data_IF_629108765474
#
_entry.id   IF_629108765474
#
_cell.length_a   1.000
_cell.length_b   1.000
_cell.length_c   1.000
_cell.angle_alpha   90.00
_cell.angle_beta   90.00
_cell.angle_gamma   90.00
#
_symmetry.space_group_name_H-M   'P 1'
#
loop_
_entity.id
_entity.type
_entity.pdbx_description
1 polymer ?
#
# COMPACT_ATOMS: atom_id res chain seq x y z
N UNK A 1 17.76 -10.07 30.97
CA UNK A 1 16.31 -9.62 31.51
C UNK A 1 15.76 -11.05 30.79
N UNK A 2 15.92 -10.93 28.73
CA UNK A 2 15.16 -11.80 28.13
C UNK A 2 15.19 -12.86 28.97
N UNK A 3 16.83 -13.60 28.58
CA UNK A 3 17.38 -14.67 29.08
C UNK A 3 16.87 -15.11 31.06
N UNK A 4 16.38 -14.36 31.77
CA UNK A 4 16.37 -14.03 33.24
C UNK A 4 14.43 -14.58 33.02
N UNK A 5 13.82 -13.68 31.90
CA UNK A 5 12.55 -14.40 32.31
C UNK A 5 12.53 -15.81 31.58
N UNK A 6 12.67 -15.89 30.52
CA UNK A 6 13.02 -17.12 29.73
C UNK A 6 12.92 -18.08 30.77
N UNK A 7 14.08 -18.34 31.92
CA UNK A 7 14.62 -19.14 32.59
C UNK A 7 13.15 -19.19 33.40
N UNK A 8 12.66 -18.18 33.82
CA UNK A 8 10.99 -18.35 34.47
C UNK A 8 10.18 -19.22 33.94
N UNK A 9 10.33 -19.62 32.20
CA UNK A 9 9.42 -19.69 31.84
C UNK A 9 8.38 -19.24 30.94
N UNK A 10 8.84 -17.70 31.48
CA UNK A 10 7.84 -16.89 30.31
C UNK A 10 8.03 -17.07 29.00
N UNK A 11 6.78 -17.09 28.11
CA UNK A 11 7.21 -17.72 27.04
C UNK A 11 6.43 -15.66 25.54
N UNK A 12 6.23 -14.97 26.65
CA UNK A 12 5.43 -14.09 25.69
C UNK A 12 6.04 -12.71 27.16
N UNK A 13 7.06 -11.79 26.45
CA UNK A 13 7.15 -10.94 26.68
C UNK A 13 7.07 -9.02 25.99
N UNK A 14 6.48 -8.95 26.70
CA UNK A 14 5.77 -7.28 25.94
C UNK A 14 7.01 -5.93 26.63
N UNK A 15 7.23 -5.66 25.59
CA UNK A 15 8.00 -4.45 25.65
C UNK A 15 7.27 -2.88 26.09
N UNK A 16 7.59 -1.84 26.95
CA UNK A 16 7.41 -0.55 26.35
C UNK A 16 7.82 0.11 25.30
N UNK A 17 7.44 1.30 24.52
CA UNK A 17 7.89 1.53 23.43
C UNK A 17 7.09 2.93 23.92
N UNK A 18 8.24 4.27 23.72
CA UNK A 18 7.64 5.72 23.87
C UNK A 18 8.73 6.74 22.88
N UNK A 19 9.69 6.23 22.76
CA UNK A 19 10.91 6.60 22.06
C UNK A 19 11.81 6.00 20.96
N UNK A 20 12.27 6.12 19.99
CA UNK A 20 13.11 5.34 19.08
C UNK A 20 14.23 4.39 19.50
N UNK A 21 14.72 5.42 20.61
CA UNK A 21 15.50 4.76 21.40
C UNK A 21 15.30 3.41 21.45
N UNK A 22 14.08 3.14 22.26
CA UNK A 22 13.34 2.17 22.84
C UNK A 22 13.52 1.18 22.01
N UNK A 23 12.49 1.54 20.77
CA UNK A 23 12.83 0.26 19.69
C UNK A 23 14.49 -0.27 18.99
N UNK A 24 15.19 0.93 19.48
CA UNK A 24 16.92 0.32 19.19
C UNK A 24 17.30 -0.57 20.28
N UNK A 25 16.73 -0.61 21.36
CA UNK A 25 17.03 -1.15 22.54
C UNK A 25 16.39 -2.46 22.54
N UNK A 26 15.04 -2.63 22.02
CA UNK A 26 14.50 -4.00 21.26
C UNK A 26 15.13 -4.60 20.93
N UNK A 27 15.36 -4.24 19.51
CA UNK A 27 16.20 -4.88 18.83
C UNK A 27 17.15 -5.20 18.76
N UNK A 28 18.38 -4.71 19.55
CA UNK A 28 19.58 -5.18 20.09
C UNK A 28 19.48 -6.20 21.03
N UNK A 29 18.07 -6.35 22.20
CA UNK A 29 18.19 -7.43 22.41
C UNK A 29 17.79 -8.50 22.70
N UNK A 30 16.95 -8.46 20.97
CA UNK A 30 15.81 -9.59 20.40
C UNK A 30 16.71 -10.03 19.14
N UNK A 31 17.92 -9.55 19.00
CA UNK A 31 18.50 -9.68 16.84
C UNK A 31 18.46 -11.06 16.73
N UNK A 32 19.19 -12.35 18.07
CA UNK A 32 19.14 -13.94 17.48
C UNK A 32 17.89 -14.43 18.33
N UNK A 33 16.91 -13.46 18.47
CA UNK A 33 15.55 -14.56 18.91
C UNK A 33 14.75 -14.98 17.77
N UNK A 34 14.24 -16.33 17.48
CA UNK A 34 14.00 -17.09 16.47
C UNK A 34 12.21 -16.09 16.36
N UNK A 35 11.52 -15.77 17.06
CA UNK A 35 10.15 -15.02 16.74
C UNK A 35 10.73 -13.80 17.69
N UNK A 36 9.88 -12.67 16.98
CA UNK A 36 9.19 -11.24 17.46
C UNK A 36 8.30 -11.04 16.83
N UNK A 37 7.16 -10.64 17.64
CA UNK A 37 5.88 -9.90 16.95
C UNK A 37 5.88 -8.51 16.98
N UNK A 38 5.58 -7.86 16.44
CA UNK A 38 5.13 -6.14 16.35
C UNK A 38 5.10 -5.54 15.35
N UNK A 39 4.96 -4.31 15.38
CA UNK A 39 4.70 -3.27 13.93
C UNK A 39 6.06 -3.47 13.59
N UNK A 40 6.43 -2.37 12.19
CA UNK A 40 7.01 -2.17 11.14
C UNK A 40 8.10 -1.27 11.80
N UNK A 41 7.48 -0.99 13.32
CA UNK A 41 8.95 0.25 13.10
C UNK A 41 10.31 -0.49 14.29
N UNK A 42 10.06 -1.41 15.08
CA UNK A 42 11.13 -2.19 15.91
C UNK A 42 11.75 -2.95 14.73
N UNK A 43 11.30 -3.46 13.26
CA UNK A 43 11.84 -4.09 12.31
C UNK A 43 13.09 -2.98 11.39
N UNK A 44 12.95 -2.20 11.32
CA UNK A 44 13.83 -0.88 10.82
C UNK A 44 14.87 -1.07 11.75
N UNK A 45 15.40 -1.35 13.13
CA UNK A 45 16.21 -1.16 13.64
C UNK A 45 17.21 -2.77 13.42
N UNK A 46 16.47 -3.59 13.50
CA UNK A 46 17.17 -5.29 13.26
C UNK A 46 18.22 -5.29 12.21
N UNK A 47 18.65 -4.30 10.96
CA UNK A 47 19.77 -4.33 10.24
C UNK A 47 21.00 -4.06 10.83
N UNK A 48 21.29 -2.89 11.79
CA UNK A 48 22.00 -2.65 12.34
C UNK A 48 22.74 -3.56 13.50
N UNK A 49 21.59 -3.77 14.18
CA UNK A 49 22.05 -4.51 15.20
C UNK A 49 22.74 -6.40 14.42
N UNK A 50 22.28 -6.78 12.85
CA UNK A 50 22.81 -7.92 12.67
C UNK A 50 24.02 -7.52 12.55
N UNK A 51 24.43 -6.43 11.57
CA UNK A 51 25.68 -6.11 11.10
C UNK A 51 27.05 -6.01 12.70
N UNK A 52 26.37 -5.49 13.27
CA UNK A 52 27.27 -5.58 14.88
C UNK A 52 27.21 -6.77 15.14
N UNK A 53 26.52 -7.71 15.28
CA UNK A 53 27.05 -9.65 16.04
C UNK A 53 27.26 -9.70 14.90
N UNK A 54 27.46 -9.59 13.45
CA UNK A 54 28.16 -10.30 12.19
C UNK A 54 26.86 -11.57 11.63
N UNK A 55 25.79 -11.35 11.88
CA UNK A 55 24.44 -11.82 11.39
C UNK A 55 24.03 -11.68 9.74
N UNK A 56 24.83 -10.46 9.42
CA UNK A 56 24.14 -10.00 8.07
C UNK A 56 25.53 -9.22 7.83
N UNK A 57 26.53 -9.33 6.44
CA UNK A 57 27.76 -8.93 5.78
C UNK A 57 27.15 -7.59 5.25
N UNK A 58 28.17 -6.33 5.44
CA UNK A 58 27.34 -5.41 4.75
C UNK A 58 27.80 -5.19 3.25
N UNK A 59 28.59 -6.20 2.61
CA UNK A 59 28.26 -6.82 1.17
C UNK A 59 27.33 -6.99 0.99
N UNK A 60 26.07 -7.79 1.66
CA UNK A 60 25.02 -8.18 1.22
C UNK A 60 24.12 -6.86 0.99
N UNK A 61 24.26 -5.97 1.62
CA UNK A 61 23.54 -5.16 1.22
C UNK A 61 23.27 -4.62 0.11
N UNK A 62 21.58 -4.56 -0.60
CA UNK A 62 21.51 -3.99 -1.73
C UNK A 62 20.66 -2.77 -1.45
N UNK A 63 21.03 -2.18 -2.79
CA UNK A 63 20.01 -0.70 -3.05
C UNK A 63 18.70 -0.96 -3.47
N UNK A 64 17.46 -0.19 -2.86
CA UNK A 64 16.32 -0.18 -3.27
C UNK A 64 16.02 0.10 -4.28
N UNK A 65 16.02 -0.52 -5.55
CA UNK A 65 16.14 0.29 -7.27
C UNK A 65 14.58 0.17 -7.58
N UNK A 66 13.92 0.89 -8.19
CA UNK A 66 12.68 0.51 -8.90
C UNK A 66 13.27 1.47 -10.55
N UNK A 67 12.70 0.48 -11.83
CA UNK A 67 12.67 0.80 -12.74
C UNK A 67 11.28 2.29 -12.62
N UNK A 68 11.79 3.21 -13.90
CA UNK A 68 11.03 3.70 -14.37
C UNK A 68 9.66 2.73 -15.44
N UNK A 69 8.51 3.79 -15.25
CA UNK A 69 7.03 2.60 -15.75
C UNK A 69 6.08 3.84 -16.61
N UNK A 70 5.94 3.55 -17.54
CA UNK A 70 5.83 4.59 -18.53
C UNK A 70 4.19 3.99 -18.35
N UNK A 71 2.86 4.67 -19.22
CA UNK A 71 2.04 4.27 -19.35
C UNK A 71 0.66 4.64 -18.74
N UNK A 72 -0.34 3.91 -19.01
CA UNK A 72 -1.68 4.65 -18.38
C UNK A 72 -1.85 4.13 -17.09
N UNK A 73 -2.41 5.36 -16.27
CA UNK A 73 -2.56 5.16 -15.14
C UNK A 73 -3.60 5.10 -14.37
N UNK A 74 -3.62 4.33 -12.93
CA UNK A 74 -5.19 4.49 -12.09
C UNK A 74 -5.17 4.62 -10.15
N UNK A 75 -6.13 5.24 -10.20
CA UNK A 75 -6.39 5.02 -8.64
C UNK A 75 -7.28 4.43 -8.18
N UNK A 76 -7.89 3.07 -7.48
CA UNK A 76 -8.67 2.32 -7.07
C UNK A 76 -8.71 2.71 -5.55
N UNK A 77 -9.85 3.21 -5.20
CA UNK A 77 -10.34 3.80 -3.76
C UNK A 77 -11.37 2.91 -2.80
N UNK A 78 -11.36 1.68 -2.34
CA UNK A 78 -12.26 1.61 -1.30
C UNK A 78 -11.63 2.04 0.00
N UNK A 79 -11.31 2.72 0.47
CA UNK A 79 -11.23 3.23 2.04
C UNK A 79 -12.29 4.46 2.30
N UNK A 80 -13.02 4.35 2.99
CA UNK A 80 -14.18 5.51 3.40
C UNK A 80 -13.00 6.40 4.52
N UNK A 81 -12.10 6.10 5.15
CA UNK A 81 -11.49 7.29 5.70
C UNK A 81 -11.17 8.92 5.17
N UNK A 82 -11.74 10.06 5.52
CA UNK A 82 -11.64 11.13 5.34
C UNK A 82 -10.59 11.74 4.84
N UNK A 83 -9.15 11.20 4.91
CA UNK A 83 -7.73 11.55 4.30
C UNK A 83 -7.95 10.80 2.49
N UNK A 84 -8.64 9.54 2.67
CA UNK A 84 -9.07 9.36 1.59
C UNK A 84 -9.81 10.25 0.25
N UNK A 85 -11.15 11.13 1.27
CA UNK A 85 -11.87 11.25 0.48
C UNK A 85 -11.09 12.87 0.06
N UNK A 86 -10.97 13.47 0.83
CA UNK A 86 -9.91 14.51 0.50
C UNK A 86 -8.73 14.52 -0.64
N UNK A 87 -8.07 13.33 -0.59
CA UNK A 87 -7.09 13.15 -1.64
C UNK A 87 -7.86 12.59 -2.64
N UNK A 88 -9.19 12.30 -3.09
CA UNK A 88 -9.85 11.91 -3.85
C UNK A 88 -10.31 13.29 -4.80
N UNK A 89 -10.61 14.34 -3.49
CA UNK A 89 -11.58 15.35 -4.33
C UNK A 89 -10.28 16.14 -4.70
N UNK A 90 -9.31 15.99 -4.07
CA UNK A 90 -7.89 16.72 -4.70
C UNK A 90 -7.37 16.22 -6.33
N UNK A 91 -7.50 14.96 -6.10
CA UNK A 91 -7.14 14.58 -7.86
C UNK A 91 -8.05 14.83 -8.29
N UNK A 92 -9.06 15.04 -8.45
CA UNK A 92 -10.47 15.10 -9.32
C UNK A 92 -10.59 16.72 -9.57
N UNK A 93 -9.95 17.37 -9.04
CA UNK A 93 -9.26 18.86 -9.43
C UNK A 93 -9.53 18.76 -11.16
N UNK A 94 -7.92 17.68 -11.53
CA UNK A 94 -7.94 17.90 -12.83
C UNK A 94 -7.45 16.94 -13.52
N UNK A 95 -8.11 15.57 -12.96
CA UNK A 95 -8.44 14.04 -13.33
C UNK A 95 -9.60 13.67 -13.16
N UNK A 96 -9.96 12.87 -14.37
CA UNK A 96 -11.32 12.55 -14.18
C UNK A 96 -11.89 11.22 -12.87
N UNK A 97 -12.66 11.69 -12.06
CA UNK A 97 -12.97 10.46 -10.77
C UNK A 97 -14.50 9.69 -11.54
N UNK A 98 -14.51 8.90 -11.18
CA UNK A 98 -15.97 7.63 -11.19
C UNK A 98 -16.41 7.14 -9.79
N UNK A 99 -17.22 7.34 -8.69
CA UNK A 99 -17.64 6.98 -7.59
C UNK A 99 -18.76 6.16 -8.22
N UNK A 100 -18.85 4.71 -7.86
CA UNK A 100 -19.35 3.76 -8.12
C UNK A 100 -20.77 3.35 -7.14
N UNK A 101 -21.69 3.21 -7.34
CA UNK A 101 -22.77 3.90 -6.61
C UNK A 101 -23.32 2.27 -6.15
N UNK A 102 -22.62 2.00 -4.80
CA UNK A 102 -22.92 0.77 -4.05
C UNK A 102 -24.51 0.37 -4.25
N UNK A 103 -25.60 1.16 -3.87
CA UNK A 103 -26.43 0.63 -3.99
C UNK A 103 -27.35 0.05 -5.16
N UNK A 104 -26.38 0.72 -6.36
CA UNK A 104 -27.07 0.50 -7.63
C UNK A 104 -26.63 -1.14 -8.28
N UNK A 105 -25.45 -1.46 -7.54
CA UNK A 105 -24.63 -2.76 -7.75
C UNK A 105 -25.31 -3.96 -6.97
N UNK A 106 -25.82 -3.37 -5.53
CA UNK A 106 -26.71 -4.57 -4.98
C UNK A 106 -28.04 -4.82 -5.63
N UNK A 107 -28.58 -3.03 -6.47
CA UNK A 107 -29.82 -3.56 -7.28
C UNK A 107 -29.68 -4.22 -8.48
N UNK A 108 -28.70 -4.64 -8.91
CA UNK A 108 -27.96 -5.46 -10.41
C UNK A 108 -27.73 -5.04 -11.06
N UNK A 109 -27.58 -4.02 -10.84
CA UNK A 109 -26.62 -2.35 -11.85
C UNK A 109 -24.88 -3.25 -12.36
N UNK A 110 -25.02 -2.80 -13.72
CA UNK A 110 -23.70 -3.34 -14.37
C UNK A 110 -22.72 -2.22 -14.23
N UNK A 111 -21.97 -2.08 -12.74
CA UNK A 111 -21.09 -1.57 -12.46
C UNK A 111 -19.34 -1.42 -13.06
N UNK A 112 -19.35 -2.39 -13.92
CA UNK A 112 -18.24 -3.15 -14.28
C UNK A 112 -18.33 -2.73 -15.93
N UNK A 113 -19.34 -2.20 -16.49
CA UNK A 113 -19.39 -2.01 -17.70
C UNK A 113 -19.71 -0.18 -17.49
N UNK A 114 -19.99 0.38 -16.71
CA UNK A 114 -19.71 1.84 -16.34
C UNK A 114 -18.49 2.08 -16.54
N UNK A 115 -17.74 1.31 -15.29
CA UNK A 115 -16.28 1.57 -14.87
C UNK A 115 -15.68 1.19 -15.95
N UNK A 116 -15.71 0.42 -16.99
CA UNK A 116 -14.80 0.01 -18.37
C UNK A 116 -14.98 1.11 -19.64
N UNK A 117 -16.38 1.46 -19.48
CA UNK A 117 -17.02 2.61 -20.12
C UNK A 117 -16.13 3.96 -19.78
N UNK A 118 -15.99 4.26 -18.51
CA UNK A 118 -15.12 5.47 -18.21
C UNK A 118 -13.88 5.58 -18.33
N UNK A 119 -13.44 4.64 -18.35
CA UNK A 119 -11.77 4.05 -18.24
C UNK A 119 -11.41 4.02 -19.81
N UNK A 120 -12.32 4.03 -20.27
CA UNK A 120 -11.91 3.65 -22.38
C UNK A 120 -11.99 5.42 -22.56
N UNK A 121 -12.97 6.17 -22.08
CA UNK A 121 -13.11 7.62 -22.74
C UNK A 121 -11.87 8.18 -22.25
N UNK A 122 -11.09 7.66 -21.07
CA UNK A 122 -10.37 8.70 -20.72
C UNK A 122 -9.04 8.15 -20.40
N UNK A 123 -8.41 6.95 -20.59
CA UNK A 123 -7.20 6.48 -21.14
C UNK A 123 -6.90 6.23 -22.33
N UNK A 124 -5.47 6.27 -22.75
CA UNK A 124 -4.30 7.26 -22.06
C UNK A 124 -4.25 8.25 -21.90
N UNK A 125 -5.31 9.30 -22.24
CA UNK A 125 -5.16 10.80 -21.92
C UNK A 125 -5.24 11.37 -20.87
N UNK A 126 -5.62 10.63 -20.05
CA UNK A 126 -5.37 11.24 -18.21
C UNK A 126 -5.36 10.03 -17.19
N UNK A 127 -4.77 10.81 -16.20
CA UNK A 127 -4.76 9.81 -14.62
C UNK A 127 -6.20 9.49 -14.66
N UNK A 128 -6.46 8.36 -14.31
CA UNK A 128 -8.14 8.29 -13.85
C UNK A 128 -8.32 7.91 -12.14
N UNK A 129 -9.24 8.21 -11.38
CA UNK A 129 -9.66 7.59 -10.21
C UNK A 129 -10.80 6.41 -10.62
N UNK A 130 -11.05 5.69 -9.83
CA UNK A 130 -12.09 5.11 -9.78
C UNK A 130 -12.33 4.19 -7.73
N UNK A 131 -13.77 4.88 -7.06
CA UNK A 131 -13.46 5.03 -5.89
C UNK A 131 -15.19 4.36 -5.87
N UNK A 132 -15.26 3.43 -4.42
CA UNK A 132 -16.45 2.69 -4.06
C UNK A 132 -16.85 3.77 -2.45
N UNK A 133 -16.67 4.87 -2.80
CA UNK A 133 -17.16 5.58 -1.61
C UNK A 133 -18.36 5.90 -1.35
N UNK A 134 -18.89 5.82 -0.67
CA UNK A 134 -20.59 6.39 -0.76
C UNK A 134 -20.73 7.05 0.82
N UNK A 135 -21.54 8.11 0.97
CA UNK A 135 -21.64 8.66 2.55
C UNK A 135 -21.83 7.80 3.15
N UNK A 136 -21.79 7.72 4.40
CA UNK A 136 -21.69 6.62 5.47
C UNK A 136 -23.10 6.38 5.77
N UNK A 137 -23.98 7.31 6.03
CA UNK A 137 -25.98 6.75 6.01
C UNK A 137 -25.69 5.73 4.66
N UNK A 138 -25.49 5.70 3.83
CA UNK A 138 -25.59 4.78 2.41
C UNK A 138 -24.95 3.15 2.80
N UNK A 139 -23.82 3.64 3.61
CA UNK A 139 -23.18 2.38 3.85
C UNK A 139 -23.69 1.76 4.55
N UNK A 140 -24.38 2.45 5.97
CA UNK A 140 -25.28 1.90 7.02
C UNK A 140 -26.48 1.35 6.94
N UNK A 141 -26.89 2.17 5.67
CA UNK A 141 -28.05 1.40 5.44
C UNK A 141 -28.29 -0.06 4.47
N UNK A 142 -26.88 0.05 3.52
CA UNK A 142 -26.80 -1.06 2.73
C UNK A 142 -26.28 -2.42 4.22
N UNK A 143 -25.63 -2.18 5.03
CA UNK A 143 -25.25 -3.09 6.18
C UNK A 143 -26.32 -3.36 7.13
N UNK A 144 -27.02 -2.46 7.25
CA UNK A 144 -28.36 -3.02 7.95
C UNK A 144 -29.35 -3.80 7.32
N UNK A 145 -29.53 -3.84 5.84
CA UNK A 145 -29.81 -4.86 4.90
C UNK A 145 -28.89 -6.03 4.20
N UNK A 146 -27.83 -5.97 4.49
CA UNK A 146 -27.16 -6.82 3.53
C UNK A 146 -26.33 -7.63 4.83
N UNK A 147 -26.10 -7.02 5.69
CA UNK A 147 -24.95 -7.32 6.45
C UNK A 147 -23.54 -6.69 6.47
N UNK A 148 -22.80 -6.65 7.30
CA UNK A 148 -21.37 -5.49 7.13
C UNK A 148 -20.24 -6.22 6.00
N UNK A 149 -20.32 -7.80 6.72
CA UNK A 149 -18.75 -8.18 5.63
C UNK A 149 -19.68 -8.26 4.26
N UNK A 150 -21.46 -8.77 3.91
CA UNK A 150 -20.90 -9.01 2.46
C UNK A 150 -21.03 -7.54 1.56
N UNK A 151 -21.30 -6.36 2.19
CA UNK A 151 -21.28 -5.64 2.05
C UNK A 151 -19.61 -4.93 1.42
N UNK A 152 -18.59 -5.22 2.57
CA UNK A 152 -17.19 -4.78 2.34
C UNK A 152 -16.69 -5.57 1.47
N UNK A 153 -17.11 -7.18 1.47
CA UNK A 153 -16.60 -7.85 0.38
C UNK A 153 -17.20 -7.73 -1.23
N UNK A 154 -17.91 -7.03 -0.98
CA UNK A 154 -19.04 -6.86 -2.29
C UNK A 154 -17.89 -5.33 -3.26
N UNK A 155 -18.04 -4.53 -2.19
CA UNK A 155 -17.03 -3.42 -2.67
C UNK A 155 -15.37 -3.95 -3.30
N UNK A 156 -14.82 -4.96 -2.49
CA UNK A 156 -13.65 -5.44 -2.74
C UNK A 156 -13.60 -6.29 -3.91
N UNK A 157 -14.72 -7.00 -4.41
CA UNK A 157 -14.97 -7.91 -5.55
C UNK A 157 -14.96 -6.72 -6.83
N UNK A 158 -15.94 -5.37 -6.65
CA UNK A 158 -15.82 -4.66 -7.67
C UNK A 158 -14.50 -4.15 -7.99
N UNK A 159 -13.90 -3.66 -6.83
CA UNK A 159 -12.74 -2.97 -7.38
C UNK A 159 -11.37 -3.82 -7.73
N UNK A 160 -11.62 -4.73 -7.26
CA UNK A 160 -10.71 -6.12 -7.70
C UNK A 160 -10.99 -6.44 -9.29
N UNK A 161 -12.08 -6.20 -9.49
CA UNK A 161 -12.41 -7.06 -10.82
C UNK A 161 -12.49 -5.41 -11.89
N UNK A 162 -12.81 -4.07 -11.19
CA UNK A 162 -12.09 -3.50 -12.17
C UNK A 162 -10.52 -3.65 -12.32
N UNK A 163 -9.89 -3.18 -11.43
CA UNK A 163 -8.39 -3.68 -11.64
C UNK A 163 -8.13 -4.54 -12.85
N UNK A 164 -8.67 -5.44 -12.57
CA UNK A 164 -8.76 -6.35 -14.15
C UNK A 164 -8.67 -6.14 -15.58
N UNK A 165 -9.72 -5.09 -15.35
CA UNK A 165 -10.39 -4.70 -16.38
C UNK A 165 -9.11 -3.59 -16.65
N UNK A 166 -8.39 -2.33 -15.61
CA UNK A 166 -7.93 -1.39 -16.01
C UNK A 166 -6.41 -2.38 -16.43
N UNK A 167 -5.64 -3.33 -15.89
CA UNK A 167 -4.44 -3.58 -16.48
C UNK A 167 -4.58 -4.74 -17.45
N UNK A 168 -5.22 -6.02 -17.11
CA UNK A 168 -5.01 -6.61 -18.24
C UNK A 168 -6.00 -6.25 -19.52
N UNK A 169 -7.03 -5.77 -19.82
CA UNK A 169 -7.79 -5.39 -20.81
C UNK A 169 -7.71 -3.99 -21.71
N UNK A 170 -7.51 -2.43 -20.47
CA UNK A 170 -6.57 -1.00 -21.07
C UNK A 170 -5.10 -0.88 -20.67
N UNK A 171 -4.61 -1.87 -20.18
CA UNK A 171 -3.18 -1.36 -20.18
C UNK A 171 -2.73 -0.62 -19.17
N UNK A 172 -3.15 -0.32 -18.39
CA UNK A 172 -3.28 0.67 -17.34
C UNK A 172 -1.67 -0.19 -16.34
N UNK A 173 -0.40 0.37 -16.32
CA UNK A 173 0.88 0.26 -15.82
C UNK A 173 0.99 0.70 -14.66
N UNK A 174 -0.04 1.72 -14.17
CA UNK A 174 0.49 2.52 -13.29
C UNK A 174 -0.74 2.32 -11.93
N UNK A 175 -0.93 1.63 -10.86
CA UNK A 175 -1.89 2.01 -10.08
C UNK A 175 -1.51 2.19 -8.61
N UNK A 176 -2.49 2.72 -8.09
CA UNK A 176 -2.29 3.30 -6.92
C UNK A 176 -3.75 2.34 -6.19
N UNK A 177 -3.48 1.92 -4.81
CA UNK A 177 -4.30 1.56 -4.15
C UNK A 177 -4.78 1.77 -2.99
N UNK A 178 -6.00 2.58 -2.48
CA UNK A 178 -5.91 3.03 -1.55
C UNK A 178 -7.06 2.14 -0.62
N UNK A 179 -6.78 1.88 0.50
CA UNK A 179 -7.57 0.60 1.33
C UNK A 179 -7.10 -0.67 1.29
N UNK A 180 -6.35 -1.51 3.00
CA UNK A 180 -5.92 -2.23 2.83
C UNK A 180 -6.46 -3.72 2.51
N UNK A 181 -7.68 -4.10 2.52
CA UNK A 181 -8.86 -4.95 2.46
C UNK A 181 -8.99 -4.94 0.83
N UNK A 182 -8.92 -3.48 0.20
CA UNK A 182 -9.04 -3.55 -1.15
C UNK A 182 -7.78 -4.07 -1.83
N UNK A 183 -6.29 -3.10 -1.24
CA UNK A 183 -5.41 -3.34 -2.02
C UNK A 183 -4.74 -4.77 -1.72
N UNK A 184 -5.45 -5.85 -0.44
CA UNK A 184 -4.96 -7.41 -0.86
C UNK A 184 -6.09 -8.08 -1.56
N UNK A 185 -7.40 -7.53 -2.01
CA UNK A 185 -8.13 -7.99 -3.14
C UNK A 185 -7.87 -7.69 -4.65
N UNK A 186 -7.36 -6.52 -4.76
CA UNK A 186 -6.51 -6.42 -5.95
C UNK A 186 -5.63 -7.03 -6.27
N UNK A 187 -4.50 -7.26 -5.33
CA UNK A 187 -3.43 -7.50 -5.21
C UNK A 187 -3.68 -9.35 -6.15
N UNK A 188 -4.51 -10.10 -5.24
CA UNK A 188 -4.91 -11.17 -5.37
C UNK A 188 -5.67 -11.55 -6.59
N UNK A 189 -6.54 -10.30 -7.09
CA UNK A 189 -7.31 -10.80 -8.39
C UNK A 189 -6.09 -10.41 -9.34
N UNK A 190 -5.56 -9.86 -9.44
CA UNK A 190 -4.34 -9.54 -10.47
C UNK A 190 -2.79 -10.67 -10.38
N UNK A 191 -3.17 -11.53 -9.71
CA UNK A 191 -2.69 -12.76 -9.26
C UNK A 191 -1.12 -12.39 -9.44
N UNK A 192 -0.79 -11.86 -8.75
CA UNK A 192 0.88 -10.80 -8.25
C UNK A 192 1.25 -11.68 -6.74
N UNK A 193 1.90 -12.61 -7.01
CA UNK A 193 2.49 -13.27 -5.57
C UNK A 193 3.96 -12.72 -5.20
N UNK A 194 4.31 -11.69 -6.31
CA UNK A 194 5.52 -11.23 -5.79
C UNK A 194 5.62 -9.69 -6.00
N UNK A 195 6.39 -8.49 -4.89
CA UNK A 195 6.49 -7.57 -4.95
C UNK A 195 7.65 -7.30 -4.83
N UNK A 196 8.28 -6.37 -5.64
CA UNK A 196 9.70 -5.62 -5.62
C UNK A 196 9.42 -4.35 -4.56
N UNK A 197 9.46 -4.01 -3.51
CA UNK A 197 9.25 -2.48 -2.62
C UNK A 197 10.61 -1.74 -3.17
N UNK A 198 10.07 -0.42 -3.33
CA UNK A 198 11.17 0.75 -3.09
C UNK A 198 11.31 1.36 -1.74
N UNK A 199 12.27 2.06 -1.62
CA UNK A 199 12.39 2.46 -0.55
C UNK A 199 11.13 3.40 0.18
N UNK A 200 11.79 3.41 1.55
CA UNK A 200 10.61 4.29 2.43
C UNK A 200 11.00 5.63 2.35
N UNK A 201 10.02 6.19 1.22
CA UNK A 201 9.59 7.91 1.72
C UNK A 201 8.78 8.98 2.25
N UNK A 202 8.36 8.15 3.07
CA UNK A 202 7.80 8.82 4.09
C UNK A 202 6.21 8.21 4.76
N UNK A 203 5.18 8.22 5.83
CA UNK A 203 4.15 7.83 5.66
C UNK A 203 3.52 8.13 4.53
N UNK A 204 2.74 6.37 4.58
CA UNK A 204 2.04 5.73 2.69
C UNK A 204 2.85 6.08 2.00
N UNK A 205 3.88 6.39 1.90
CA UNK A 205 4.73 6.91 0.38
C UNK A 205 5.69 5.65 0.19
N UNK A 206 5.41 4.33 -0.44
CA UNK A 206 6.25 3.85 -0.52
C UNK A 206 5.76 2.83 -2.10
N UNK A 207 6.71 3.14 -3.01
CA UNK A 207 6.59 2.36 -4.71
C UNK A 207 6.73 0.89 -4.72
N UNK A 208 5.96 0.67 -5.29
CA UNK A 208 6.38 -1.26 -5.84
C UNK A 208 6.37 -1.43 -6.48
N UNK A 209 6.92 -2.39 -7.55
CA UNK A 209 6.79 -3.10 -8.77
C UNK A 209 6.10 -4.38 -8.41
N UNK A 210 5.36 -4.92 -9.55
CA UNK A 210 5.09 -6.44 -9.62
C UNK A 210 4.88 -6.56 -11.19
N UNK A 211 4.89 -8.05 -11.17
CA UNK A 211 5.51 -8.60 -12.48
C UNK A 211 4.04 -9.74 -12.55
N UNK A 212 3.36 -9.16 -13.54
CA UNK A 212 2.20 -9.74 -13.65
C UNK A 212 2.18 -11.42 -14.83
N UNK A 213 1.83 -12.15 -13.70
CA UNK A 213 1.47 -13.63 -14.82
C UNK A 213 1.15 -13.70 -15.91
N UNK A 214 2.27 -14.40 -17.35
CA UNK A 214 2.12 -13.89 -18.15
C UNK A 214 2.45 -12.79 -19.06
N UNK A 215 2.71 -11.51 -18.05
CA UNK A 215 3.48 -10.65 -18.77
C UNK A 215 4.89 -10.19 -18.11
N UNK A 216 6.02 -10.75 -18.19
CA UNK A 216 7.26 -10.71 -17.35
C UNK A 216 7.98 -9.62 -17.95
N UNK A 217 7.58 -8.89 -19.01
CA UNK A 217 8.40 -8.09 -19.51
C UNK A 217 7.63 -6.41 -19.35
N UNK A 218 6.40 -6.50 -18.64
CA UNK A 218 5.38 -5.24 -18.26
C UNK A 218 5.20 -5.40 -17.07
N UNK A 219 6.45 -4.66 -16.32
CA UNK A 219 5.88 -4.47 -14.99
C UNK A 219 4.74 -3.59 -14.20
N UNK A 220 4.49 -3.99 -13.49
CA UNK A 220 3.10 -2.90 -13.01
C UNK A 220 3.48 -1.75 -12.02
N UNK A 221 3.95 -0.65 -12.08
CA UNK A 221 3.96 -0.17 -11.29
C UNK A 221 3.35 0.26 -9.81
N UNK A 222 3.02 -0.10 -8.69
CA UNK A 222 2.18 -0.20 -7.61
C UNK A 222 2.40 0.77 -6.22
N UNK A 223 1.11 1.17 -5.99
CA UNK A 223 1.52 1.71 -4.47
C UNK A 223 0.31 1.62 -3.53
N UNK A 224 0.42 0.39 -2.69
CA UNK A 224 -0.47 0.09 -1.87
C UNK A 224 -0.25 1.21 -0.34
N UNK A 225 -1.44 1.87 -0.35
CA UNK A 225 -1.57 2.94 0.70
C UNK A 225 -2.80 2.54 1.78
N UNK A 226 -2.62 2.41 2.70
CA UNK A 226 -3.04 2.47 3.72
C UNK A 226 -4.56 4.06 3.26
N UNK A 227 -5.68 3.68 4.39
CA UNK A 227 -6.81 4.98 3.89
C UNK A 227 -5.87 6.66 4.93
N UNK A 228 -5.31 6.49 5.59
CA UNK A 228 -5.13 7.39 6.77
C UNK A 228 -3.86 8.16 6.39
N UNK A 229 -2.94 7.79 5.54
CA UNK A 229 -1.62 8.18 5.11
C UNK A 229 -1.60 8.88 4.45
N UNK A 230 -0.57 10.01 3.89
CA UNK A 230 -0.09 10.83 3.25
C UNK A 230 -0.83 12.55 2.42
N UNK A 231 0.06 13.12 1.92
CA UNK A 231 -0.53 14.25 1.68
C UNK A 231 -1.50 14.38 0.65
N UNK A 232 -2.36 15.63 0.44
CA UNK A 232 -3.30 15.53 0.07
C UNK A 232 -3.19 15.48 -1.73
N UNK A 233 -2.10 15.32 -2.14
CA UNK A 233 -1.67 15.74 -3.70
C UNK A 233 -0.82 14.17 -3.69
N UNK A 234 -0.96 13.37 -2.90
CA UNK A 234 -0.76 11.84 -2.84
C UNK A 234 -0.56 10.96 -4.28
N UNK A 235 -1.82 11.05 -4.88
CA UNK A 235 -2.45 10.30 -6.06
C UNK A 235 -1.54 11.05 -7.14
N UNK A 236 -1.90 11.76 -7.59
CA UNK A 236 -0.99 12.63 -8.83
C UNK A 236 0.73 12.41 -8.38
N UNK A 237 0.96 12.97 -7.27
CA UNK A 237 2.52 12.89 -7.32
C UNK A 237 3.01 11.48 -7.19
N UNK A 238 2.46 10.16 -7.00
CA UNK A 238 3.24 8.80 -6.98
C UNK A 238 3.10 8.66 -8.45
N UNK A 239 2.01 8.77 -9.22
CA UNK A 239 1.52 8.06 -10.51
C UNK A 239 2.62 8.77 -11.41
N UNK A 240 2.79 10.01 -11.32
CA UNK A 240 4.15 10.77 -11.90
C UNK A 240 5.65 10.46 -11.59
N UNK A 241 5.72 10.33 -9.95
CA UNK A 241 6.62 9.84 -9.45
C UNK A 241 7.34 8.60 -10.12
N UNK A 242 6.30 7.51 -10.43
CA UNK A 242 6.43 5.93 -10.80
C UNK A 242 7.23 6.20 -12.60
N UNK A 243 6.90 7.07 -13.12
CA UNK A 243 7.46 7.38 -14.64
C UNK A 243 9.21 7.41 -14.06
N UNK A 244 9.53 7.77 -13.05
CA UNK A 244 11.32 8.05 -12.90
C UNK A 244 11.66 6.95 -12.25
N UNK A 245 13.17 6.34 -12.75
CA UNK A 245 13.27 5.39 -12.03
C UNK A 245 14.10 6.06 -10.78
N UNK A 246 14.37 5.10 -9.36
CA UNK A 246 15.08 5.25 -8.16
C UNK A 246 15.81 4.27 -8.00
N UNK A 247 16.64 4.60 -7.24
CA UNK A 247 17.95 3.68 -6.39
C UNK A 247 18.77 4.28 -5.27
N UNK A 248 18.14 4.01 -4.19
CA UNK A 248 18.45 4.49 -2.71
C UNK A 248 18.71 3.90 -2.15
N UNK A 249 20.71 3.92 -1.71
CA UNK A 249 20.77 3.16 -1.11
C UNK A 249 20.46 2.82 0.37
N UNK A 250 21.01 1.59 1.59
CA UNK A 250 20.46 1.20 2.12
C UNK A 250 20.60 2.43 3.33
N UNK A 251 19.29 3.36 3.96
CA UNK A 251 20.19 4.36 5.37
C UNK A 251 20.47 3.24 6.78
N UNK A 252 21.31 2.81 6.81
CA UNK A 252 21.89 1.83 7.68
C UNK A 252 22.71 2.95 8.34
N UNK A 253 23.64 3.25 7.91
CA UNK A 253 24.78 4.39 8.87
C UNK A 253 24.31 5.67 9.12
N UNK A 254 22.73 5.96 8.85
CA UNK A 254 22.33 6.86 9.17
C UNK A 254 20.88 6.65 9.90
N UNK A 255 20.86 5.46 10.45
CA UNK A 255 19.72 4.92 10.95
C UNK A 255 19.91 4.46 12.58
N UNK A 256 18.94 4.78 13.55
CA UNK A 256 17.92 6.02 13.36
C UNK A 256 18.24 7.21 12.96
N UNK A 257 17.51 8.07 12.31
CA UNK A 257 17.68 9.66 12.24
C UNK A 257 18.28 9.78 13.07
N UNK A 258 19.51 10.82 13.07
CA UNK A 258 19.95 11.89 14.15
C UNK A 258 18.82 12.62 13.97
N UNK A 259 18.48 13.05 15.41
CA UNK A 259 17.72 14.96 15.59
C UNK A 259 18.82 15.95 14.74
N UNK A 260 17.90 15.92 13.77
CA UNK A 260 17.75 17.34 13.34
C UNK A 260 18.23 18.25 14.00
N UNK A 261 18.98 18.91 14.77
CA UNK A 261 19.17 20.40 15.49
C UNK A 261 18.21 21.02 14.87
N UNK A 262 17.51 21.26 15.76
CA UNK A 262 16.14 22.75 14.97
C UNK A 262 17.35 24.04 15.04
#
# INVERSE_FOLDING_TARGET
AIGEQSRRGETLLVTDTIRERDLAAIAEATFDLPLMTGNSSVAAHLPPAWLTHGLLDSGDLVAASLPAVEGPAAVLAGSVADRTIEQLERFAQNNPLLTIDLASAFAGADVMAEARTFAQRHLPGAMIAIATTAPQATVEALQQAHGRDMVAARAEEILAGIAQILVRELGVRRLVVAGGETAGSVVKALGIDRIAMGAYEGPGLSRAIAHLPGRPSDPLALMLKSGKLGGPDIFTDVLQDMTRPSTIAPAIDTWPPARRAS
#
